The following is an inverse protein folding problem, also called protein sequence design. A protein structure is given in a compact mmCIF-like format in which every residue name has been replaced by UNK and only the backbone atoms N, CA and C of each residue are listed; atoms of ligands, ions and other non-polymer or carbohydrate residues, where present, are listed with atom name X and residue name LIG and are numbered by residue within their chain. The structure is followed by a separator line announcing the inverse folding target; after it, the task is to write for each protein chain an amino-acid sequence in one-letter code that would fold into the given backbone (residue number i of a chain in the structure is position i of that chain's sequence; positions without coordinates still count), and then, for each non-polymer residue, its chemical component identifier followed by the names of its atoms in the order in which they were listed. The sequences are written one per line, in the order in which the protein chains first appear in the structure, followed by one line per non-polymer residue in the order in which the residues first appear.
data_IF_180591748951
#
_entry.id   IF_180591748951
#
_cell.length_a   1.000
_cell.length_b   1.000
_cell.length_c   1.000
_cell.angle_alpha   90.00
_cell.angle_beta   90.00
_cell.angle_gamma   90.00
#
_symmetry.space_group_name_H-M   'P 1'
#
loop_
_entity.id
_entity.type
_entity.pdbx_description
1 polymer ?
#
# COMPACT_ATOMS: atom_id res chain seq x y z
N UNK A 1 -2.84 -3.87 28.01
CA UNK A 1 -3.02 -4.91 29.05
C UNK A 1 -3.35 -3.04 30.29
N UNK A 2 -2.26 -1.82 29.31
CA UNK A 2 -2.39 -0.98 30.37
C UNK A 2 -3.52 0.13 30.21
N UNK A 3 -4.59 0.24 28.84
CA UNK A 3 -5.18 0.94 29.16
C UNK A 3 -6.68 0.35 29.76
N UNK A 4 -6.65 -0.62 30.31
CA UNK A 4 -7.86 -1.18 31.40
C UNK A 4 -7.60 -0.64 32.87
N UNK A 5 -6.04 -0.55 33.07
CA UNK A 5 -5.63 0.66 34.67
C UNK A 5 -6.09 1.97 34.67
N UNK A 6 -5.54 2.39 33.47
CA UNK A 6 -5.75 3.73 33.07
C UNK A 6 -7.12 4.57 32.81
N UNK A 7 -8.22 3.89 32.26
CA UNK A 7 -9.30 3.87 32.22
C UNK A 7 -9.90 3.85 33.56
N UNK A 8 -9.75 2.66 33.91
CA UNK A 8 -10.83 1.95 35.12
C UNK A 8 -10.28 3.40 36.16
N UNK A 9 -8.86 3.84 36.23
CA UNK A 9 -8.56 4.34 37.49
C UNK A 9 -8.95 5.87 37.33
N UNK A 10 -9.32 6.54 36.17
CA UNK A 10 -9.97 7.80 35.51
C UNK A 10 -11.40 7.60 35.40
N UNK A 11 -12.01 6.47 35.44
CA UNK A 11 -13.50 6.47 35.50
C UNK A 11 -13.73 6.59 37.11
N UNK A 12 -12.95 5.89 37.81
CA UNK A 12 -13.17 5.83 39.24
C UNK A 12 -13.41 6.83 39.79
N UNK A 13 -12.08 7.93 39.28
CA UNK A 13 -12.50 9.33 40.20
C UNK A 13 -13.23 10.59 39.11
N UNK A 14 -14.24 9.97 38.32
CA UNK A 14 -15.20 10.74 37.36
C UNK A 14 -16.48 10.23 38.06
N UNK A 15 -17.05 9.06 38.37
CA UNK A 15 -18.58 8.50 38.52
C UNK A 15 -18.22 7.14 39.52
N UNK A 16 -17.13 7.37 40.30
CA UNK A 16 -16.89 6.39 41.34
C UNK A 16 -17.06 4.81 41.49
N UNK A 17 -17.14 3.84 42.05
CA UNK A 17 -17.37 2.41 41.59
C UNK A 17 -17.82 1.98 40.53
N UNK A 18 -18.72 2.61 39.93
CA UNK A 18 -19.32 2.94 38.76
C UNK A 18 -18.86 3.21 37.05
N UNK A 19 -17.70 4.48 38.13
CA UNK A 19 -17.47 4.57 36.63
C UNK A 19 -16.03 4.51 36.86
N UNK A 20 -15.40 3.33 37.30
CA UNK A 20 -14.55 2.42 37.20
C UNK A 20 -14.52 1.22 36.38
N UNK A 21 -15.72 0.14 36.81
CA UNK A 21 -16.49 -0.63 35.87
C UNK A 21 -16.85 -0.51 34.19
N UNK A 22 -17.30 0.65 34.54
CA UNK A 22 -17.25 1.32 32.84
C UNK A 22 -16.07 1.54 32.21
N UNK A 23 -15.02 2.55 33.00
CA UNK A 23 -13.76 2.48 32.66
C UNK A 23 -12.56 1.21 32.10
N UNK A 24 -12.84 0.21 33.00
CA UNK A 24 -12.38 -1.01 32.89
C UNK A 24 -12.99 -1.78 31.30
N UNK A 25 -14.69 -1.55 31.52
CA UNK A 25 -14.92 -2.06 30.21
C UNK A 25 -14.47 -1.55 28.57
N UNK A 26 -14.52 -0.23 28.76
CA UNK A 26 -14.19 0.38 27.99
C UNK A 26 -12.66 0.37 27.13
N UNK A 27 -11.84 0.80 28.41
CA UNK A 27 -10.40 -0.20 28.30
C UNK A 27 -10.21 -1.12 27.75
N UNK A 28 -10.99 -2.09 28.39
CA UNK A 28 -11.08 -3.41 27.60
C UNK A 28 -10.90 -3.46 26.30
N UNK A 29 -12.16 -3.33 25.46
CA UNK A 29 -12.59 -3.14 24.41
C UNK A 29 -11.46 -1.93 23.86
N UNK A 30 -11.09 -0.94 24.07
CA UNK A 30 -9.52 -0.34 23.64
C UNK A 30 -8.66 -1.12 23.15
N UNK A 31 -8.56 -2.04 24.35
CA UNK A 31 -7.13 -3.14 24.84
C UNK A 31 -7.31 -3.89 23.59
N UNK A 32 -8.14 -4.57 23.90
CA UNK A 32 -9.20 -5.44 22.43
C UNK A 32 -8.61 -4.98 20.73
N UNK A 33 -9.24 -3.57 20.35
CA UNK A 33 -9.02 -2.77 19.55
C UNK A 33 -7.89 -2.58 19.12
N UNK A 34 -6.78 -2.41 19.84
CA UNK A 34 -5.40 -2.45 19.97
C UNK A 34 -4.19 -3.41 19.67
N UNK A 35 -4.92 -4.80 20.49
CA UNK A 35 -4.33 -5.62 20.40
C UNK A 35 -4.31 -6.34 19.19
N UNK A 36 -4.51 -6.30 18.26
CA UNK A 36 -5.08 -7.03 17.19
C UNK A 36 -4.79 -6.32 16.20
N UNK A 37 -3.96 -4.86 16.29
CA UNK A 37 -3.26 -4.09 15.86
C UNK A 37 -1.69 -4.34 16.12
N UNK A 38 -1.42 -4.94 16.91
CA UNK A 38 0.29 -5.12 17.43
C UNK A 38 0.56 -6.68 18.04
N UNK A 39 0.14 -7.54 16.67
CA UNK A 39 1.29 -9.14 17.18
C UNK A 39 2.20 -8.39 17.24
N UNK A 40 3.26 -8.50 18.16
CA UNK A 40 4.43 -8.65 17.79
C UNK A 40 5.24 -9.58 17.03
N UNK A 41 5.17 -9.39 15.79
CA UNK A 41 6.44 -10.44 15.07
C UNK A 41 7.79 -10.12 15.38
N UNK A 42 8.25 -11.58 15.82
CA UNK A 42 9.64 -11.68 16.37
C UNK A 42 10.74 -11.00 15.30
N UNK A 43 11.63 -10.68 15.23
CA UNK A 43 12.59 -10.17 14.00
C UNK A 43 13.08 -10.83 13.06
N UNK A 44 13.00 -12.61 13.54
CA UNK A 44 13.39 -13.52 12.71
C UNK A 44 12.05 -13.64 11.39
N UNK A 45 10.84 -13.43 12.49
CA UNK A 45 9.12 -13.77 11.38
C UNK A 45 9.77 -12.65 10.25
N UNK A 46 9.95 -11.72 10.83
CA UNK A 46 9.66 -9.92 10.11
C UNK A 46 11.09 -9.94 9.08
N UNK A 47 12.54 -10.60 9.39
CA UNK A 47 13.23 -10.65 8.66
C UNK A 47 12.47 -11.49 7.47
N UNK A 48 12.29 -12.69 7.72
CA UNK A 48 11.62 -13.68 6.76
C UNK A 48 10.58 -13.36 5.62
N UNK A 49 9.36 -12.49 6.35
CA UNK A 49 8.18 -11.36 5.61
C UNK A 49 9.53 -10.15 4.68
N UNK A 50 10.30 -9.49 4.83
CA UNK A 50 10.88 -8.64 4.32
C UNK A 50 12.09 -9.04 3.32
N UNK A 51 12.48 -10.33 3.33
CA UNK A 51 12.35 -11.32 2.33
C UNK A 51 11.86 -11.95 1.18
N UNK A 52 10.63 -12.68 1.34
CA UNK A 52 9.92 -13.12 0.84
C UNK A 52 8.99 -12.04 -0.30
N UNK A 53 8.71 -10.38 0.95
CA UNK A 53 8.17 -9.36 0.06
C UNK A 53 9.27 -9.08 -1.15
N UNK A 54 10.26 -9.01 -0.91
CA UNK A 54 11.65 -8.42 -1.59
C UNK A 54 11.37 -9.14 -3.28
N UNK A 55 11.80 -10.67 -2.65
CA UNK A 55 11.56 -11.52 -3.68
C UNK A 55 10.54 -11.74 -4.95
N UNK A 56 9.20 -11.86 -3.54
CA UNK A 56 8.01 -12.23 -4.87
C UNK A 56 7.63 -10.59 -5.33
N UNK A 57 8.12 -9.08 -5.29
CA UNK A 57 7.57 -7.83 -5.33
C UNK A 57 8.41 -7.91 -7.55
N UNK A 58 9.76 -8.34 -7.16
CA UNK A 58 11.22 -8.07 -8.25
C UNK A 58 10.65 -9.13 -9.31
N UNK A 59 10.01 -10.38 -8.56
CA UNK A 59 10.31 -11.71 -9.75
C UNK A 59 8.47 -11.43 -10.46
N UNK A 60 7.57 -10.75 -9.93
CA UNK A 60 6.56 -10.45 -10.26
C UNK A 60 6.87 -9.11 -11.45
N UNK A 61 7.59 -8.22 -11.13
CA UNK A 61 8.04 -7.27 -12.08
C UNK A 61 8.40 -7.42 -13.15
N UNK A 62 9.61 -8.72 -13.48
CA UNK A 62 10.11 -9.79 -14.17
C UNK A 62 9.27 -10.21 -14.87
N UNK A 63 7.98 -10.57 -14.57
CA UNK A 63 7.17 -11.07 -15.38
C UNK A 63 6.21 -10.68 -15.94
N UNK A 64 5.81 -9.03 -15.06
CA UNK A 64 5.01 -8.11 -15.74
C UNK A 64 5.59 -7.53 -17.16
N UNK A 65 6.85 -7.21 -17.05
CA UNK A 65 7.68 -6.77 -17.78
C UNK A 65 8.22 -7.71 -19.20
N UNK A 66 7.68 -9.02 -18.72
CA UNK A 66 7.85 -10.06 -20.12
C UNK A 66 6.11 -10.08 -20.82
N UNK A 67 5.48 -9.23 -20.18
CA UNK A 67 3.94 -9.79 -20.42
C UNK A 67 3.47 -10.10 -22.37
N UNK A 68 4.36 -9.22 -22.77
CA UNK A 68 4.39 -9.16 -23.91
C UNK A 68 5.41 -9.79 -24.68
N UNK A 69 5.72 -10.86 -24.66
CA UNK A 69 6.95 -12.01 -25.13
C UNK A 69 8.73 -11.51 -24.92
N UNK A 70 8.76 -10.17 -24.70
CA UNK A 70 9.92 -9.63 -25.13
C UNK A 70 10.37 -8.40 -23.90
N UNK A 71 11.23 -8.67 -23.23
CA UNK A 71 11.86 -7.21 -22.44
C UNK A 71 12.64 -6.27 -23.32
N UNK A 72 11.90 -5.32 -23.37
CA UNK A 72 12.84 -3.86 -24.13
C UNK A 72 14.21 -3.64 -23.42
N UNK A 73 15.22 -3.32 -24.09
CA UNK A 73 16.06 -2.03 -23.50
C UNK A 73 15.62 -0.84 -22.82
N UNK A 74 14.18 -0.30 -23.25
CA UNK A 74 13.76 0.57 -22.43
C UNK A 74 13.39 0.28 -21.01
N UNK A 75 12.64 -0.83 -20.82
CA UNK A 75 11.67 -1.63 -19.69
C UNK A 75 13.07 -1.91 -18.70
N UNK A 76 14.15 -2.18 -19.39
CA UNK A 76 15.20 -2.55 -18.35
C UNK A 76 15.92 -1.64 -17.63
N UNK A 77 16.15 -0.47 -18.65
CA UNK A 77 16.28 0.71 -17.73
C UNK A 77 15.89 1.77 -17.02
N UNK A 78 14.21 1.27 -17.23
CA UNK A 78 13.23 1.54 -16.46
C UNK A 78 12.88 1.22 -15.08
N UNK A 79 13.36 -0.28 -15.23
CA UNK A 79 13.88 -1.11 -13.95
C UNK A 79 14.79 -0.76 -13.13
N UNK A 80 16.12 -0.24 -13.69
CA UNK A 80 16.87 -0.36 -13.26
C UNK A 80 16.98 1.25 -13.06
N UNK A 81 16.47 2.72 -13.29
CA UNK A 81 15.83 3.74 -12.56
C UNK A 81 15.32 3.60 -11.42
N UNK A 82 14.41 2.43 -11.40
CA UNK A 82 13.20 2.56 -10.76
C UNK A 82 14.10 1.78 -9.15
N UNK A 83 14.90 0.64 -9.90
CA UNK A 83 15.84 0.42 -8.00
C UNK A 83 17.19 1.11 -8.07
N UNK A 84 17.45 2.11 -8.74
CA UNK A 84 18.26 3.29 -8.40
C UNK A 84 17.36 4.29 -7.55
N UNK A 85 15.95 4.96 -7.88
CA UNK A 85 15.14 6.21 -7.13
C UNK A 85 14.65 4.78 -5.83
N UNK A 86 14.45 3.90 -5.77
CA UNK A 86 14.41 3.58 -4.21
C UNK A 86 15.26 3.61 -3.44
N UNK A 87 16.69 3.79 -3.85
CA UNK A 87 18.28 3.75 -3.36
C UNK A 87 18.87 2.12 -2.65
N UNK A 88 18.38 1.28 -3.41
CA UNK A 88 18.83 0.12 -3.26
C UNK A 88 19.98 -0.07 -3.20
N UNK A 89 21.07 -0.70 -2.31
CA UNK A 89 22.36 -0.85 -1.93
C UNK A 89 23.22 -1.44 -3.42
N UNK A 90 24.30 -1.92 -3.61
CA UNK A 90 25.05 -2.32 -5.04
C UNK A 90 24.16 -3.89 -4.72
N UNK A 91 24.41 -4.39 -3.72
CA UNK A 91 24.37 -6.16 -3.68
C UNK A 91 22.40 -6.03 -3.79
N UNK A 92 21.90 -5.30 -2.96
CA UNK A 92 20.57 -5.42 -3.40
C UNK A 92 19.76 -5.04 -4.88
N UNK A 93 20.85 -4.21 -5.34
CA UNK A 93 20.41 -4.11 -6.71
C UNK A 93 20.41 -5.61 -7.42
N UNK A 94 22.08 -5.94 -6.81
CA UNK A 94 21.99 -7.41 -7.73
C UNK A 94 20.94 -8.35 -7.60
N UNK A 95 20.51 -8.59 -6.27
CA UNK A 95 19.35 -9.07 -5.76
C UNK A 95 18.33 -8.96 -6.65
N UNK A 96 17.54 -7.91 -6.49
CA UNK A 96 16.62 -7.51 -7.40
C UNK A 96 16.71 -8.15 -8.89
N UNK A 97 17.92 -7.77 -9.39
CA UNK A 97 17.75 -8.01 -10.72
C UNK A 97 17.69 -10.02 -11.08
N UNK A 98 17.99 -10.46 -9.90
CA UNK A 98 17.75 -11.95 -9.88
C UNK A 98 16.66 -12.52 -10.17
N UNK A 99 16.17 -11.78 -8.91
CA UNK A 99 14.46 -11.62 -8.76
C UNK A 99 13.82 -11.47 -10.24
N UNK A 100 13.54 -10.19 -10.34
CA UNK A 100 13.68 -9.89 -12.04
C UNK A 100 13.63 -10.95 -13.11
N UNK A 101 14.74 -11.66 -13.27
CA UNK A 101 15.16 -12.50 -14.68
C UNK A 101 14.56 -14.09 -13.90
N UNK A 102 14.63 -14.16 -12.80
CA UNK A 102 13.67 -15.48 -12.04
C UNK A 102 12.09 -15.05 -13.07
N UNK A 103 11.71 -13.96 -12.18
CA UNK A 103 9.98 -14.09 -12.81
C UNK A 103 9.88 -13.74 -14.35
N UNK A 104 11.04 -13.62 -15.00
CA UNK A 104 10.95 -13.43 -16.52
C UNK A 104 11.30 -14.59 -17.06
N UNK A 105 11.55 -15.78 -16.06
CA UNK A 105 12.03 -16.83 -16.93
C UNK A 105 10.61 -17.69 -17.51
N UNK A 106 10.48 -18.61 -18.50
CA UNK A 106 9.58 -19.10 -19.23
C UNK A 106 8.47 -20.52 -18.43
N UNK A 107 9.27 -20.63 -17.27
CA UNK A 107 9.07 -21.39 -16.28
C UNK A 107 8.40 -21.17 -14.87
N UNK A 108 8.53 -19.17 -14.99
CA UNK A 108 8.20 -18.35 -13.62
C UNK A 108 6.58 -19.28 -13.85
N UNK A 109 6.33 -19.47 -12.20
CA UNK A 109 4.39 -20.13 -11.74
C UNK A 109 4.42 -18.70 -10.95
N UNK A 110 3.44 -17.76 -11.38
CA UNK A 110 2.95 -16.67 -10.84
C UNK A 110 1.92 -17.31 -9.27
N UNK A 111 1.38 -18.40 -9.71
CA UNK A 111 0.19 -19.21 -8.03
C UNK A 111 1.55 -19.14 -7.25
N UNK A 112 2.91 -19.62 -7.42
CA UNK A 112 3.51 -20.23 -6.39
C UNK A 112 4.32 -19.45 -5.98
N UNK A 113 4.96 -18.50 -6.58
CA UNK A 113 4.98 -17.19 -6.01
C UNK A 113 4.31 -16.11 -4.97
N UNK A 114 3.05 -15.94 -5.55
CA UNK A 114 2.01 -15.36 -4.78
C UNK A 114 1.96 -16.35 -3.63
N UNK A 115 1.65 -17.45 -3.58
CA UNK A 115 1.16 -18.82 -2.79
C UNK A 115 2.02 -18.50 -1.64
N UNK A 116 3.51 -18.58 -1.36
CA UNK A 116 4.42 -18.37 -1.10
C UNK A 116 3.98 -17.16 0.00
N UNK A 117 3.72 -16.40 -0.99
CA UNK A 117 4.13 -14.60 -0.11
C UNK A 117 2.86 -14.66 0.65
N UNK A 118 1.90 -15.37 0.16
CA UNK A 118 0.47 -15.36 1.31
C UNK A 118 0.65 -16.46 2.09
N UNK A 119 1.27 -16.96 2.28
CA UNK A 119 1.82 -17.84 3.63
C UNK A 119 2.44 -17.39 4.94
N UNK A 120 2.98 -16.62 4.40
CA UNK A 120 3.57 -15.13 5.80
C UNK A 120 3.42 -14.36 5.78
N UNK A 121 2.37 -13.35 5.00
CA UNK A 121 1.66 -12.24 4.86
C UNK A 121 0.08 -12.81 5.51
N UNK A 122 -0.70 -13.95 5.27
CA UNK A 122 -1.51 -14.64 6.18
C UNK A 122 -2.19 -13.74 6.78
N UNK A 123 -1.29 -13.03 8.31
CA UNK A 123 -1.83 -12.30 9.09
C UNK A 123 -1.74 -10.82 8.52
N UNK A 124 -1.14 -9.94 8.17
CA UNK A 124 -0.98 -9.04 7.59
C UNK A 124 -1.92 -8.98 6.34
N UNK A 125 -2.86 -8.10 6.24
CA UNK A 125 -3.96 -7.92 4.93
C UNK A 125 -3.55 -6.67 4.61
N UNK A 126 -2.59 -5.73 4.97
CA UNK A 126 -1.71 -4.96 4.50
C UNK A 126 -0.69 -5.16 3.75
N UNK A 127 0.11 -5.56 4.33
CA UNK A 127 1.07 -6.11 3.44
C UNK A 127 0.55 -6.81 1.80
N UNK A 128 -0.40 -7.90 1.72
CA UNK A 128 -1.29 -8.04 0.46
C UNK A 128 -1.43 -6.90 -0.33
N UNK A 129 -1.95 -5.64 0.62
CA UNK A 129 -2.49 -4.40 -0.20
C UNK A 129 -1.31 -3.34 -0.91
N UNK A 130 -0.10 -3.60 0.05
CA UNK A 130 1.24 -2.98 -0.34
C UNK A 130 1.57 -3.77 -1.58
N UNK A 131 2.07 -5.07 -1.83
CA UNK A 131 2.50 -5.62 -2.93
C UNK A 131 2.09 -5.56 -3.94
N UNK A 132 0.32 -5.30 -3.89
CA UNK A 132 -0.33 -5.10 -5.26
C UNK A 132 -0.04 -3.64 -5.54
N UNK A 133 -0.24 -2.52 -4.59
CA UNK A 133 -0.50 -1.54 -4.55
C UNK A 133 1.26 -0.88 -5.31
N UNK A 134 2.22 -1.53 -5.08
CA UNK A 134 3.54 -1.13 -5.77
C UNK A 134 3.46 -2.00 -7.23
N UNK A 135 3.03 -2.78 -7.46
CA UNK A 135 3.07 -3.83 -8.62
C UNK A 135 2.37 -3.00 -9.30
N UNK A 136 1.06 -2.22 -8.93
CA UNK A 136 0.06 -1.83 -9.93
C UNK A 136 0.59 -0.19 -10.10
N UNK A 137 1.66 0.44 -9.23
CA UNK A 137 2.40 1.90 -9.61
C UNK A 137 3.55 1.46 -10.33
N UNK A 138 4.02 0.43 -10.39
CA UNK A 138 5.62 0.06 -11.38
C UNK A 138 4.67 -0.12 -12.72
N UNK A 139 3.95 -0.86 -12.58
CA UNK A 139 3.03 -1.00 -14.06
C UNK A 139 2.68 0.10 -14.20
N UNK A 140 2.38 1.56 -14.15
CA UNK A 140 1.43 2.75 -14.29
C UNK A 140 2.80 3.66 -14.79
N UNK A 141 4.01 3.15 -14.36
CA UNK A 141 5.05 4.05 -14.17
C UNK A 141 5.27 4.98 -15.83
N UNK A 142 5.30 4.17 -16.84
CA UNK A 142 5.28 4.91 -18.10
C UNK A 142 3.68 6.02 -18.49
N UNK A 143 2.91 5.72 -17.63
CA UNK A 143 1.05 6.36 -17.61
C UNK A 143 0.29 5.53 -18.20
N UNK A 144 0.41 4.13 -18.72
CA UNK A 144 -0.32 3.40 -19.58
C UNK A 144 -0.12 1.62 -19.09
N UNK A 145 -1.42 1.17 -18.65
CA UNK A 145 -1.49 -0.75 -18.01
C UNK A 145 -1.79 -0.80 -19.59
N UNK A 146 -0.95 -1.69 -20.08
CA UNK A 146 -1.28 -2.55 -20.85
C UNK A 146 -2.03 -3.63 -20.61
N UNK A 147 -3.46 -4.06 -21.95
CA UNK A 147 -4.13 -5.30 -21.12
C UNK A 147 -3.82 -6.48 -20.63
N UNK A 148 -2.39 -6.98 -21.19
CA UNK A 148 -1.66 -8.49 -20.75
C UNK A 148 -1.06 -7.98 -19.11
N UNK A 149 -0.74 -6.93 -18.85
CA UNK A 149 -0.30 -6.57 -17.49
C UNK A 149 -1.25 -6.70 -16.94
N UNK A 150 -2.78 -5.57 -16.92
CA UNK A 150 -3.26 -5.81 -16.42
C UNK A 150 -4.37 -7.47 -15.73
N UNK A 151 -4.07 -8.47 -16.90
CA UNK A 151 -4.68 -9.38 -17.14
C UNK A 151 -3.83 -10.84 -15.73
N UNK A 152 -2.54 -9.71 -15.86
CA UNK A 152 -1.67 -10.84 -14.93
C UNK A 152 -1.73 -10.31 -13.57
N UNK A 153 -1.90 -8.75 -13.40
CA UNK A 153 -2.11 -8.19 -12.03
C UNK A 153 -3.48 -8.81 -11.57
N UNK A 154 -4.47 -8.84 -12.47
CA UNK A 154 -5.89 -9.02 -12.09
C UNK A 154 -5.65 -10.86 -11.46
N UNK A 155 -5.04 -11.69 -11.66
CA UNK A 155 -4.81 -13.41 -11.59
C UNK A 155 -3.89 -12.98 -10.26
N UNK A 156 -2.88 -12.04 -10.26
CA UNK A 156 -2.09 -11.67 -9.38
C UNK A 156 -3.23 -11.10 -7.84
N UNK A 157 -3.87 -10.42 -8.19
CA UNK A 157 -5.02 -9.42 -6.72
C UNK A 157 -5.84 -11.01 -6.30
N UNK A 158 -6.76 -11.55 -7.73
CA UNK A 158 -7.30 -12.57 -7.25
C UNK A 158 -6.51 -13.76 -6.09
N UNK A 159 -5.70 -14.22 -6.16
CA UNK A 159 -4.41 -14.97 -5.88
C UNK A 159 -4.24 -14.57 -4.40
N UNK A 160 -3.84 -13.02 -4.19
CA UNK A 160 -4.23 -12.31 -3.14
C UNK A 160 -5.40 -12.42 -1.91
N UNK A 161 -6.60 -12.42 -2.71
CA UNK A 161 -7.59 -12.63 -2.05
C UNK A 161 -8.34 -11.66 -2.40
N UNK A 162 -8.08 -10.23 -3.40
CA UNK A 162 -9.00 -9.12 -3.28
C UNK A 162 -10.21 -9.55 -4.43
N UNK A 163 -11.14 -8.91 -4.37
CA UNK A 163 -12.43 -9.32 -4.94
C UNK A 163 -12.20 -8.10 -6.72
N UNK A 164 -12.73 -8.90 -7.78
CA UNK A 164 -12.83 -7.86 -8.62
C UNK A 164 -13.00 -6.21 -8.63
N UNK A 165 -13.89 -6.35 -8.16
CA UNK A 165 -14.40 -5.02 -7.40
C UNK A 165 -13.26 -4.12 -6.87
N UNK A 166 -12.50 -4.87 -5.80
CA UNK A 166 -11.65 -4.09 -4.81
C UNK A 166 -10.33 -3.83 -5.85
N UNK A 167 -10.06 -4.66 -6.63
CA UNK A 167 -9.01 -4.49 -7.54
C UNK A 167 -9.05 -3.37 -8.72
N UNK A 168 -10.48 -3.39 -9.07
CA UNK A 168 -10.36 -2.08 -10.33
C UNK A 168 -10.52 -0.63 -9.37
N UNK A 169 -11.08 -0.57 -8.02
CA UNK A 169 -11.14 0.66 -7.38
C UNK A 169 -9.77 0.77 -7.29
N UNK A 170 -8.78 -0.47 -6.69
CA UNK A 170 -7.59 0.56 -6.72
C UNK A 170 -6.48 0.55 -7.91
N UNK A 171 -6.40 -0.07 -9.01
CA UNK A 171 -5.84 0.84 -10.15
C UNK A 171 -6.75 2.31 -10.29
N UNK A 172 -7.87 2.14 -10.22
CA UNK A 172 -8.06 3.37 -10.63
C UNK A 172 -7.96 4.41 -9.46
N UNK A 173 -7.51 4.53 -8.26
CA UNK A 173 -7.00 5.15 -7.26
C UNK A 173 -5.45 5.66 -7.41
N UNK A 174 -4.82 4.23 -7.76
CA UNK A 174 -3.36 4.40 -8.05
C UNK A 174 -2.89 5.11 -9.28
N UNK A 175 -3.80 4.57 -10.19
CA UNK A 175 -4.07 5.36 -11.31
C UNK A 175 -4.07 6.91 -11.17
N UNK A 176 -5.01 7.83 -10.39
CA UNK A 176 -5.46 8.95 -10.14
C UNK A 176 -3.82 9.73 -9.43
N UNK A 177 -3.24 8.57 -8.11
CA UNK A 177 -2.57 9.25 -7.60
C UNK A 177 -1.10 9.10 -8.78
N UNK A 178 -0.99 8.63 -9.59
CA UNK A 178 0.45 8.37 -10.68
C UNK A 178 0.26 9.97 -11.46
N UNK A 179 -1.25 10.00 -11.77
CA UNK A 179 -1.52 11.19 -13.20
C UNK A 179 -1.09 12.45 -11.97
N UNK A 180 -2.03 12.68 -10.64
CA UNK A 180 -1.54 13.71 -9.79
C UNK A 180 -0.40 14.27 -9.52
N UNK A 181 0.60 13.48 -9.13
CA UNK A 181 2.12 13.24 -9.08
C UNK A 181 3.41 13.88 -10.30
N UNK A 182 2.16 13.74 -11.71
CA UNK A 182 2.96 14.33 -12.92
C UNK A 182 2.36 15.39 -13.51
N UNK A 183 1.64 16.41 -12.57
CA UNK A 183 0.76 17.58 -13.32
C UNK A 183 2.11 18.61 -13.62
N UNK A 184 1.84 18.64 -14.98
CA UNK A 184 2.43 19.56 -15.54
C UNK A 184 1.27 20.12 -15.90
N UNK A 185 1.56 21.85 -16.42
CA UNK A 185 0.55 22.96 -16.69
C UNK A 185 -0.94 22.72 -17.73
N UNK A 186 -1.13 21.74 -18.10
CA UNK A 186 -2.15 22.11 -19.06
C UNK A 186 -3.30 21.14 -18.60
N UNK A 187 -3.42 20.46 -17.46
CA UNK A 187 -4.76 20.43 -16.86
C UNK A 187 -5.61 21.36 -16.45
N UNK A 188 -7.24 20.96 -17.01
CA UNK A 188 -7.90 22.17 -16.32
C UNK A 188 -8.07 21.90 -14.54
N UNK A 189 -8.92 22.92 -13.56
CA UNK A 189 -9.03 22.72 -12.32
C UNK A 189 -9.90 21.93 -11.78
N UNK A 190 -10.57 21.11 -13.21
CA UNK A 190 -11.63 20.34 -12.50
C UNK A 190 -11.31 19.41 -12.63
N UNK A 191 -10.29 18.65 -14.04
CA UNK A 191 -9.97 17.48 -13.90
C UNK A 191 -8.67 17.21 -12.92
N UNK A 192 -8.33 18.33 -12.37
CA UNK A 192 -7.34 17.86 -10.97
C UNK A 192 -8.24 17.52 -10.08
N UNK A 193 -9.08 18.42 -9.61
CA UNK A 193 -10.41 17.87 -8.17
C UNK A 193 -10.77 16.75 -8.69
N UNK A 194 -10.99 16.16 -9.84
CA UNK A 194 -11.84 14.90 -10.11
C UNK A 194 -10.82 13.65 -10.08
N UNK A 195 -9.36 13.95 -10.02
CA UNK A 195 -8.41 12.95 -9.57
C UNK A 195 -8.26 12.97 -8.56
N UNK A 196 -8.57 14.18 -8.05
CA UNK A 196 -8.02 14.39 -6.15
C UNK A 196 -9.01 13.45 -5.54
N UNK A 197 -10.30 13.22 -6.05
CA UNK A 197 -11.15 12.45 -5.48
C UNK A 197 -11.15 11.33 -5.64
N UNK A 198 -10.65 10.73 -6.60
CA UNK A 198 -10.58 9.22 -7.22
C UNK A 198 -9.05 8.80 -6.20
N UNK A 199 -8.04 9.71 -6.16
CA UNK A 199 -6.76 9.41 -5.50
C UNK A 199 -7.31 8.90 -4.11
N UNK A 200 -8.00 9.69 -3.45
CA UNK A 200 -8.53 9.21 -2.20
C UNK A 200 -9.49 7.87 -2.10
N UNK A 201 -10.35 7.61 -3.22
CA UNK A 201 -11.11 6.51 -3.68
C UNK A 201 -12.58 6.93 -2.82
N UNK A 202 -12.97 7.95 -3.23
CA UNK A 202 -14.21 8.93 -2.80
C UNK A 202 -14.86 9.20 -3.68
N UNK A 203 -16.08 9.49 -3.76
CA UNK A 203 -17.02 10.50 -4.43
C UNK A 203 -16.89 11.56 -4.44
N UNK A 204 -17.10 12.62 -5.25
CA UNK A 204 -17.01 13.95 -4.97
C UNK A 204 -18.12 14.40 -4.92
N UNK A 205 -19.64 13.75 -4.33
CA UNK A 205 -20.32 13.68 -2.90
C UNK A 205 -20.36 13.48 -1.95
N UNK A 206 -19.20 12.78 -1.21
CA UNK A 206 -18.94 12.25 -0.39
C UNK A 206 -18.79 13.51 0.89
N UNK A 207 -19.50 13.28 1.69
CA UNK A 207 -19.17 14.31 2.83
C UNK A 207 -17.79 14.58 3.41
N UNK A 208 -17.30 15.97 3.68
CA UNK A 208 -15.84 15.59 4.49
C UNK A 208 -15.41 14.98 5.99
N UNK A 209 -16.56 14.25 5.89
CA UNK A 209 -16.48 13.38 7.60
C UNK A 209 -15.74 12.45 6.28
N UNK A 210 -16.40 11.93 5.64
CA UNK A 210 -16.07 10.65 4.54
C UNK A 210 -14.62 10.88 3.81
N UNK A 211 -14.40 11.82 3.47
CA UNK A 211 -13.30 12.74 3.04
C UNK A 211 -12.12 12.45 3.66
N UNK A 212 -12.53 12.67 4.93
CA UNK A 212 -11.46 12.51 5.84
C UNK A 212 -10.95 11.77 6.40
N UNK A 213 -11.90 10.45 6.71
CA UNK A 213 -11.66 9.30 6.88
C UNK A 213 -10.92 8.43 6.05
N UNK A 214 -11.49 8.71 4.74
CA UNK A 214 -10.66 8.05 3.71
C UNK A 214 -9.42 8.18 3.21
N UNK A 215 -8.64 10.00 3.74
CA UNK A 215 -7.64 10.37 4.01
C UNK A 215 -6.70 9.49 5.14
N UNK A 216 -7.61 9.61 6.01
CA UNK A 216 -6.76 9.04 7.37
C UNK A 216 -6.19 7.81 6.80
N UNK A 217 -6.79 6.74 6.97
CA UNK A 217 -7.38 5.42 6.54
C UNK A 217 -5.69 5.56 5.84
N UNK A 218 -6.25 5.88 4.00
CA UNK A 218 -5.26 5.72 3.85
C UNK A 218 -3.27 6.15 4.00
N UNK A 219 -3.16 7.53 4.44
CA UNK A 219 -1.68 7.62 5.26
C UNK A 219 -1.73 6.35 6.69
N UNK A 220 -2.11 6.04 7.44
CA UNK A 220 -2.39 5.20 8.65
C UNK A 220 -1.90 3.87 7.35
N UNK A 221 -2.01 3.38 6.36
CA UNK A 221 -1.79 1.94 6.09
C UNK A 221 -0.53 2.65 4.73
N UNK A 222 -0.02 3.62 4.95
CA UNK A 222 1.01 4.01 4.18
C UNK A 222 2.37 4.35 5.14
N UNK A 223 1.73 4.79 6.04
CA UNK A 223 2.96 4.98 7.48
C UNK A 223 4.24 4.05 7.44
N UNK A 224 5.23 4.62 7.47
CA UNK A 224 6.89 4.16 6.99
C UNK A 224 6.89 3.29 8.37
N UNK A 225 6.20 3.80 9.71
CA UNK A 225 6.99 3.15 10.91
C UNK A 225 6.10 1.61 10.45
N UNK A 226 4.74 1.67 10.20
CA UNK A 226 3.73 0.72 10.62
C UNK A 226 4.15 -0.05 9.68
N UNK A 227 4.47 0.25 8.13
CA UNK A 227 5.02 -1.20 7.23
C UNK A 227 6.34 -1.35 7.73
N UNK A 228 7.53 -0.78 7.87
CA UNK A 228 8.53 -1.61 9.41
C UNK A 228 8.27 -2.24 9.54
N UNK A 229 7.65 -2.16 10.79
CA UNK A 229 7.08 -3.20 12.07
C UNK A 229 5.87 -3.94 11.15
N UNK A 230 5.81 -4.09 9.94
CA UNK A 230 4.74 -4.94 9.57
C UNK A 230 5.94 -6.17 8.60
N UNK A 231 7.40 -5.76 8.51
CA UNK A 231 8.32 -6.58 7.51
C UNK A 231 8.38 -6.27 5.75
N UNK A 232 7.71 -5.04 5.75
CA UNK A 232 8.19 -4.04 4.47
C UNK A 232 9.40 -3.97 4.30
N UNK A 233 10.08 -4.19 3.31
CA UNK A 233 11.60 -3.89 3.36
C UNK A 233 11.83 -2.17 3.48
N UNK A 234 13.04 -1.59 4.28
CA UNK A 234 13.41 -0.31 3.71
C UNK A 234 13.41 -0.07 3.22
N UNK A 235 13.75 0.06 1.83
CA UNK A 235 14.49 0.03 0.37
C UNK A 235 13.02 0.26 -0.25
N UNK A 236 12.03 -0.38 0.21
CA UNK A 236 10.72 0.11 -0.20
C UNK A 236 9.38 1.11 0.28
N UNK A 237 9.75 1.07 1.61
CA UNK A 237 9.31 2.29 2.39
C UNK A 237 9.42 3.71 1.34
N UNK A 238 10.13 3.87 0.78
CA UNK A 238 10.07 5.18 0.18
C UNK A 238 8.61 5.59 -0.93
N UNK A 239 8.39 3.94 -1.75
CA UNK A 239 6.89 4.55 -2.33
C UNK A 239 6.20 4.54 -1.81
N UNK A 240 5.74 4.28 -0.35
CA UNK A 240 5.05 4.20 0.38
C UNK A 240 5.10 5.91 0.75
N UNK A 241 6.49 6.17 1.27
CA UNK A 241 6.76 8.17 1.28
C UNK A 241 5.75 8.86 0.93
N UNK A 242 6.40 8.36 -1.00
CA UNK A 242 6.04 9.38 -2.04
C UNK A 242 4.86 9.26 -2.58
N UNK A 243 3.83 7.64 -2.07
CA UNK A 243 2.54 7.84 -2.13
C UNK A 243 1.63 8.86 -1.19
N UNK A 244 2.45 8.53 0.15
CA UNK A 244 1.41 9.41 1.54
C UNK A 244 1.82 10.76 1.13
N UNK A 245 2.70 11.38 0.36
CA UNK A 245 2.82 13.12 -0.22
C UNK A 245 1.27 12.85 -1.45
N UNK A 246 1.46 12.00 -2.20
CA UNK A 246 0.50 12.08 -3.29
C UNK A 246 -1.19 12.46 -2.39
N UNK A 247 -1.48 10.96 -1.85
CA UNK A 247 -2.33 11.30 -0.88
C UNK A 247 -2.78 12.48 -0.29
N UNK A 248 -1.75 13.46 0.56
CA UNK A 248 -1.68 14.76 1.29
C UNK A 248 -1.92 15.36 0.46
N UNK A 249 -1.66 15.57 -1.14
CA UNK A 249 -1.63 16.70 -1.93
C UNK A 249 -3.07 16.58 -2.49
N UNK A 250 -3.89 15.08 -2.57
CA UNK A 250 -4.76 15.57 -3.08
C UNK A 250 -6.16 15.65 -2.07
N UNK A 251 -5.90 15.56 -0.41
CA UNK A 251 -6.84 16.01 -0.09
C UNK A 251 -6.82 17.14 0.67
N UNK A 252 -5.72 17.73 0.55
CA UNK A 252 -5.47 19.23 0.64
C UNK A 252 -6.23 19.79 -0.55
N UNK A 253 -6.29 19.34 -1.90
CA UNK A 253 -6.77 20.32 -3.04
C UNK A 253 -7.98 20.30 -3.10
N UNK A 254 -8.96 19.23 -2.33
CA UNK A 254 -10.06 18.95 -2.26
C UNK A 254 -10.84 19.81 -0.70
N UNK A 255 -9.62 20.11 0.17
CA UNK A 255 -9.83 20.56 1.47
C UNK A 255 -10.43 22.16 0.99
N UNK A 256 -8.97 22.42 0.04
CA UNK A 256 -9.28 23.76 -0.40
C UNK A 256 -10.26 24.47 -1.23
N UNK A 257 -10.60 23.62 -2.44
CA UNK A 257 -11.67 24.13 -3.24
C UNK A 257 -13.42 23.52 -2.16
N UNK A 258 -13.41 22.72 -1.56
CA UNK A 258 -14.59 23.11 -0.42
C UNK A 258 -14.88 24.35 0.16
N UNK A 259 -13.77 24.73 0.70
CA UNK A 259 -13.88 26.05 1.99
C UNK A 259 -13.65 27.32 1.12
N UNK A 260 -13.61 27.37 -0.14
CA UNK A 260 -13.99 28.45 -1.38
C UNK A 260 -15.70 28.50 -2.06
N UNK A 261 -16.18 27.26 -1.44
CA UNK A 261 -17.44 27.37 -1.75
C UNK A 261 -18.36 27.89 -0.96
#
# INVERSE_FOLDING_TARGET
MIGKFIAGLSGWFIAGPLGAVLGVFLGHQFDRGFSNFFIPISEGERHKIREIFFSTLFSLLGHLAKSDGHISQAEIALTEDMMTNLGLSAERKQEAIKFFKIGAATDFSVQFCVKSFVQVSNRHVNLKNQLLSYLISLALADGELHSQEESILRMVAIDLGFSKSNFEELIRMIGAQTHFGKLGSSMTSQDKLSDAYSALGVASTSSDMAIKKAYRKLVSQNHPDKLIGQGVPDDIIKLATERTQKIQMAYDLISESRKSK
#
